data_IF_618730058647
#
_entry.id   IF_618730058647
#
_cell.length_a   1.000
_cell.length_b   1.000
_cell.length_c   1.000
_cell.angle_alpha   90.00
_cell.angle_beta   90.00
_cell.angle_gamma   90.00
#
_symmetry.space_group_name_H-M   'P 1'
#
loop_
_entity.id
_entity.type
_entity.pdbx_description
1 polymer ?
#
# COMPACT_ATOMS: atom_id res chain seq x y z
N UNK A 1 0.75 -5.52 -31.08
CA UNK A 1 1.95 -5.19 -30.42
C UNK A 1 1.58 -4.73 -28.33
N UNK A 2 0.90 -4.19 -28.27
CA UNK A 2 0.54 -3.40 -27.10
C UNK A 2 0.53 -4.42 -25.95
N UNK A 3 -0.04 -5.79 -26.47
CA UNK A 3 -0.34 -7.12 -25.31
C UNK A 3 0.97 -7.56 -25.16
N UNK A 4 1.68 -7.22 -26.02
CA UNK A 4 3.15 -8.00 -26.07
C UNK A 4 4.04 -7.38 -25.31
N UNK A 5 4.22 -6.11 -25.56
CA UNK A 5 4.78 -5.27 -24.17
C UNK A 5 3.79 -5.05 -22.81
N UNK A 6 2.76 -5.29 -22.57
CA UNK A 6 2.38 -5.56 -21.44
C UNK A 6 2.97 -6.53 -20.98
N UNK A 7 2.55 -7.77 -21.37
CA UNK A 7 3.12 -9.25 -21.10
C UNK A 7 4.59 -9.03 -20.38
N UNK A 8 5.71 -8.47 -21.43
CA UNK A 8 6.65 -8.30 -21.16
C UNK A 8 6.75 -7.49 -19.45
N UNK A 9 6.38 -5.93 -19.86
CA UNK A 9 6.67 -5.42 -18.46
C UNK A 9 6.24 -6.18 -17.16
N UNK A 10 5.29 -7.22 -17.35
CA UNK A 10 4.54 -7.93 -16.37
C UNK A 10 5.04 -8.91 -15.43
N UNK A 11 6.23 -9.72 -16.75
CA UNK A 11 6.37 -11.25 -16.82
C UNK A 11 8.39 -11.14 -16.17
N UNK A 12 8.63 -9.49 -16.74
CA UNK A 12 10.14 -9.51 -16.57
C UNK A 12 10.46 -8.50 -15.92
N UNK A 13 10.02 -7.04 -15.93
CA UNK A 13 10.27 -5.95 -15.56
C UNK A 13 9.52 -5.23 -14.03
N UNK A 14 8.80 -5.85 -13.83
CA UNK A 14 8.07 -5.68 -12.39
C UNK A 14 8.98 -5.91 -11.13
N UNK A 15 8.47 -5.52 -10.13
CA UNK A 15 9.07 -4.92 -9.30
C UNK A 15 9.26 -6.54 -8.38
N UNK A 16 7.80 -6.59 -8.55
CA UNK A 16 7.63 -8.20 -7.87
C UNK A 16 9.08 -9.50 -8.72
N UNK A 17 8.95 -9.36 -9.48
CA UNK A 17 9.41 -10.29 -10.62
C UNK A 17 11.30 -10.10 -10.31
N UNK A 18 11.58 -8.89 -10.31
CA UNK A 18 13.02 -8.47 -10.00
C UNK A 18 13.38 -8.75 -9.15
N UNK A 19 12.64 -8.23 -7.62
CA UNK A 19 13.30 -7.94 -6.52
C UNK A 19 12.44 -8.76 -5.37
N UNK A 20 11.32 -8.90 -5.38
CA UNK A 20 10.43 -9.23 -4.49
C UNK A 20 10.49 -11.28 -4.11
N UNK A 21 10.54 -10.75 -5.65
CA UNK A 21 10.52 -12.86 -5.88
C UNK A 21 11.91 -13.53 -5.11
N UNK A 22 13.19 -12.81 -5.11
CA UNK A 22 14.26 -12.98 -4.42
C UNK A 22 14.18 -12.91 -3.00
N UNK A 23 13.24 -12.55 -2.34
CA UNK A 23 12.66 -12.18 -1.20
C UNK A 23 12.06 -12.23 -0.55
N UNK A 24 11.14 -13.57 -1.05
CA UNK A 24 9.81 -13.71 -0.45
C UNK A 24 9.37 -13.92 1.49
N UNK A 25 10.16 -14.11 1.82
CA UNK A 25 10.08 -14.30 3.29
C UNK A 25 10.04 -12.94 3.68
N UNK A 26 11.18 -12.03 3.72
CA UNK A 26 11.40 -10.61 4.27
C UNK A 26 10.16 -9.42 3.58
N UNK A 27 9.56 -9.82 2.31
CA UNK A 27 8.27 -9.13 1.92
C UNK A 27 7.40 -9.37 2.54
N UNK A 28 7.03 -11.07 2.47
CA UNK A 28 5.68 -11.25 3.42
C UNK A 28 5.88 -10.38 5.22
N UNK A 29 7.17 -10.63 5.73
CA UNK A 29 7.15 -10.44 6.76
C UNK A 29 6.79 -8.71 6.69
N UNK A 30 7.25 -7.71 6.09
CA UNK A 30 7.21 -6.71 5.80
C UNK A 30 6.10 -6.26 5.34
N UNK A 31 5.09 -6.94 5.05
CA UNK A 31 3.86 -6.98 4.15
C UNK A 31 3.27 -6.52 5.24
N UNK A 32 2.76 -7.76 6.37
CA UNK A 32 2.16 -8.44 7.49
C UNK A 32 2.40 -7.54 8.66
N UNK A 33 3.52 -7.11 8.51
CA UNK A 33 4.42 -6.21 10.35
C UNK A 33 3.51 -4.66 9.96
N UNK A 34 3.70 -4.09 8.31
CA UNK A 34 3.28 -2.93 8.51
C UNK A 34 1.76 -2.63 8.47
N UNK A 35 1.13 -4.29 7.83
CA UNK A 35 -0.33 -3.99 8.27
C UNK A 35 -1.05 -4.18 9.66
N UNK A 36 -0.36 -4.87 10.13
CA UNK A 36 -1.03 -4.98 11.42
C UNK A 36 -0.57 -3.89 12.68
N UNK A 37 1.27 -3.27 12.38
CA UNK A 37 1.27 -2.33 12.87
C UNK A 37 0.48 -1.11 13.79
N UNK A 38 -0.25 -0.48 12.61
CA UNK A 38 -0.81 0.64 13.14
C UNK A 38 -2.33 0.29 13.76
N UNK A 39 -2.89 -0.57 13.35
CA UNK A 39 -3.89 -1.53 14.46
C UNK A 39 -3.38 -1.87 16.00
N UNK A 40 -2.48 -2.41 15.96
CA UNK A 40 -1.43 -2.77 17.15
C UNK A 40 -1.10 -1.42 18.07
N UNK A 41 -0.88 -0.66 17.65
CA UNK A 41 -0.20 0.70 17.87
C UNK A 41 -1.68 1.10 18.62
N UNK A 42 -2.33 1.34 17.59
CA UNK A 42 -3.75 2.57 18.51
C UNK A 42 -4.84 1.47 19.74
N UNK A 43 -4.53 0.11 19.39
CA UNK A 43 -5.14 -0.48 20.39
C UNK A 43 -3.97 -0.66 22.00
N UNK A 44 -2.73 -0.87 21.26
CA UNK A 44 -2.09 0.14 22.70
C UNK A 44 -2.44 1.39 23.19
N UNK A 45 -2.46 2.25 22.74
CA UNK A 45 -2.96 3.66 23.10
C UNK A 45 -4.34 3.40 23.72
N UNK A 46 -5.16 2.86 23.39
CA UNK A 46 -6.87 2.48 23.50
C UNK A 46 -6.63 1.90 25.34
N UNK A 47 -5.79 0.88 25.17
CA UNK A 47 -5.53 0.41 26.47
C UNK A 47 -4.92 1.43 27.46
N UNK A 48 -3.78 2.30 26.92
CA UNK A 48 -2.94 2.94 28.22
C UNK A 48 -4.01 4.15 28.12
N UNK A 49 -4.62 4.44 27.69
CA UNK A 49 -6.07 5.64 27.92
C UNK A 49 -6.92 5.19 28.92
N UNK A 50 -7.77 3.98 28.24
CA UNK A 50 -8.32 3.27 29.57
C UNK A 50 -7.84 2.70 30.79
N UNK A 51 -6.52 2.71 31.80
CA UNK A 51 -5.78 2.41 32.67
C UNK A 51 -5.36 3.09 33.38
N UNK A 52 -6.02 3.72 34.83
CA UNK A 52 -5.78 4.72 35.38
C UNK A 52 -4.55 4.59 36.08
N UNK A 53 -3.62 3.25 35.83
CA UNK A 53 -2.26 2.74 37.22
C UNK A 53 -1.56 2.36 35.83
N UNK A 54 -0.33 3.32 35.63
CA UNK A 54 1.02 3.01 34.97
C UNK A 54 1.16 1.92 34.38
N UNK A 55 0.24 2.40 33.06
CA UNK A 55 0.43 1.46 32.40
C UNK A 55 1.69 1.83 31.18
N UNK A 56 2.96 1.46 31.82
CA UNK A 56 3.94 1.43 31.02
C UNK A 56 4.35 0.28 30.25
N UNK A 57 3.70 -0.73 30.27
CA UNK A 57 3.33 -1.83 29.72
C UNK A 57 3.30 -1.85 27.92
N UNK A 58 1.87 -1.34 27.84
CA UNK A 58 1.34 -1.00 26.40
C UNK A 58 2.09 0.21 25.98
N UNK A 59 2.59 0.61 26.28
CA UNK A 59 3.50 2.44 25.58
C UNK A 59 4.78 1.52 25.22
N UNK A 60 5.39 0.93 26.13
CA UNK A 60 6.75 -0.01 25.91
C UNK A 60 7.02 -0.93 24.63
N UNK A 61 5.23 -1.77 24.32
CA UNK A 61 5.02 -2.40 23.59
C UNK A 61 4.76 -1.97 21.98
N UNK A 62 4.34 -0.23 22.70
CA UNK A 62 3.92 0.26 21.07
C UNK A 62 5.25 0.75 20.30
N UNK A 63 6.51 1.15 21.47
CA UNK A 63 7.60 1.53 21.17
C UNK A 63 8.42 0.62 20.56
N UNK A 64 8.52 -0.57 21.12
CA UNK A 64 9.01 -2.27 20.55
C UNK A 64 8.60 -2.23 19.40
N UNK A 65 7.13 -2.38 19.13
CA UNK A 65 6.97 -2.15 17.71
C UNK A 65 7.19 -1.42 16.56
N UNK A 66 7.05 0.04 17.33
CA UNK A 66 8.15 0.69 16.01
C UNK A 66 9.21 0.58 15.69
N UNK A 67 10.05 0.50 16.52
CA UNK A 67 11.69 0.20 17.11
C UNK A 67 11.86 -1.53 15.74
N UNK A 68 10.81 -2.49 16.08
CA UNK A 68 10.69 -3.72 15.11
C UNK A 68 9.97 -3.07 13.19
N UNK A 69 9.56 -2.17 13.21
CA UNK A 69 9.47 -2.21 12.15
C UNK A 69 10.23 -0.91 11.35
N UNK A 70 11.06 0.13 11.93
CA UNK A 70 12.23 0.41 11.44
C UNK A 70 13.25 -0.46 11.41
N UNK A 71 13.49 -1.30 12.26
CA UNK A 71 14.19 -2.69 11.82
C UNK A 71 13.84 -3.18 10.37
N UNK A 72 12.79 -4.04 9.97
CA UNK A 72 11.98 -4.69 9.05
C UNK A 72 12.31 -3.79 7.74
N UNK A 73 11.88 -2.54 7.60
CA UNK A 73 12.00 -1.95 6.86
C UNK A 73 13.44 -1.26 6.08
N UNK A 74 14.18 -1.34 7.18
CA UNK A 74 15.51 -0.95 6.91
C UNK A 74 16.45 -2.41 6.25
N UNK A 75 15.86 -3.58 7.03
CA UNK A 75 16.74 -4.89 6.38
C UNK A 75 16.06 -4.93 5.03
N UNK A 76 14.65 -4.61 4.49
CA UNK A 76 14.01 -5.10 3.72
C UNK A 76 14.89 -4.25 2.21
N UNK A 77 15.09 -2.53 2.44
CA UNK A 77 15.65 -1.86 1.18
C UNK A 77 17.26 -2.09 1.58
N UNK A 78 17.67 -3.00 2.67
CA UNK A 78 19.37 -3.36 2.31
C UNK A 78 19.13 -4.74 1.42
N UNK A 79 18.19 -5.24 1.21
CA UNK A 79 18.18 -6.62 0.81
C UNK A 79 17.92 -6.28 -0.80
N UNK A 80 16.91 -5.38 -0.92
CA UNK A 80 16.42 -4.82 -2.35
C UNK A 80 17.64 -4.03 -3.16
N UNK A 81 18.41 -3.64 -2.11
CA UNK A 81 19.83 -2.77 -2.88
C UNK A 81 20.74 -4.16 -3.30
N UNK A 82 20.87 -4.81 -2.41
CA UNK A 82 21.66 -5.88 -2.81
C UNK A 82 21.86 -6.73 -4.23
N UNK A 83 19.90 -6.85 -4.37
CA UNK A 83 20.10 -7.64 -5.71
C UNK A 83 20.21 -6.81 -6.54
N UNK A 84 19.46 -5.20 -6.51
CA UNK A 84 19.95 -4.43 -7.66
C UNK A 84 20.97 -4.14 -8.14
N UNK A 85 22.28 -4.05 -7.41
CA UNK A 85 23.65 -4.03 -7.29
C UNK A 85 24.39 -5.44 -7.89
N UNK A 86 23.77 -6.30 -7.62
CA UNK A 86 24.17 -7.57 -8.11
C UNK A 86 23.67 -7.83 -9.45
N UNK A 87 22.64 -7.65 -9.73
CA UNK A 87 21.86 -8.32 -10.73
C UNK A 87 22.16 -7.37 -11.95
N UNK A 88 21.80 -6.02 -11.54
CA UNK A 88 21.96 -4.62 -12.67
C UNK A 88 22.97 -4.02 -12.46
N UNK A 89 24.07 -4.08 -11.71
CA UNK A 89 25.12 -2.81 -11.64
C UNK A 89 25.00 -1.85 -10.74
N UNK A 90 23.96 -1.69 -10.24
CA UNK A 90 23.10 0.09 -9.65
C UNK A 90 23.57 -0.11 -8.66
N UNK A 91 24.15 1.38 -8.76
CA UNK A 91 24.97 1.83 -7.21
C UNK A 91 23.75 3.23 -7.04
N UNK A 92 22.43 2.21 -5.74
CA UNK A 92 21.69 3.15 -5.03
C UNK A 92 22.15 4.06 -3.50
N UNK A 93 21.84 5.11 -3.37
CA UNK A 93 22.08 5.34 -1.92
C UNK A 93 21.31 4.76 -1.27
N UNK A 94 22.05 5.24 -0.19
CA UNK A 94 21.73 4.36 1.30
C UNK A 94 19.41 4.90 1.24
N UNK A 95 18.86 4.20 1.36
CA UNK A 95 17.38 4.01 1.78
C UNK A 95 16.35 4.95 0.02
N UNK A 96 17.33 4.26 -0.45
CA UNK A 96 16.62 5.13 -2.23
C UNK A 96 16.59 4.17 -3.51
N UNK A 97 16.17 2.56 -3.18
CA UNK A 97 16.34 1.47 -4.01
C UNK A 97 15.82 1.49 -5.04
N UNK A 98 14.36 2.26 -5.18
CA UNK A 98 13.21 2.84 -6.06
C UNK A 98 14.11 3.47 -6.61
N UNK A 99 14.66 4.57 -6.74
CA UNK A 99 14.93 5.29 -7.89
C UNK A 99 16.14 4.38 -8.98
N UNK A 100 17.07 3.85 -8.66
CA UNK A 100 17.49 2.88 -9.36
C UNK A 100 16.80 1.76 -9.72
N UNK A 101 15.53 1.05 -9.27
CA UNK A 101 14.63 0.29 -9.96
C UNK A 101 14.35 0.94 -10.97
N UNK A 102 13.74 2.37 -10.57
CA UNK A 102 12.93 2.72 -12.06
C UNK A 102 14.03 3.11 -13.05
N UNK A 103 14.83 3.44 -12.57
CA UNK A 103 16.40 3.42 -13.87
C UNK A 103 16.38 1.79 -14.56
N UNK A 104 16.43 1.15 -14.10
CA UNK A 104 15.81 -0.68 -14.84
C UNK A 104 15.25 -0.47 -15.54
N UNK A 105 13.90 -0.22 -14.82
CA UNK A 105 12.45 -0.64 -15.88
C UNK A 105 12.42 0.25 -16.93
N UNK A 106 13.26 1.74 -16.73
CA UNK A 106 13.27 2.38 -18.42
C UNK A 106 13.94 1.93 -18.68
N UNK A 107 15.56 1.47 -18.56
CA UNK A 107 15.73 0.53 -19.51
C UNK A 107 15.97 -0.63 -20.03
N UNK A 108 14.94 -1.55 -19.48
CA UNK A 108 14.24 -2.70 -20.29
C UNK A 108 13.47 -2.39 -20.61
N UNK A 109 12.49 -1.51 -21.00
CA UNK A 109 11.52 -1.03 -21.74
C UNK A 109 12.43 -0.25 -22.77
N UNK A 110 13.09 0.28 -22.94
CA UNK A 110 13.90 1.06 -23.74
C UNK A 110 14.62 0.42 -25.12
N UNK A 111 15.00 -0.60 -24.50
CA UNK A 111 15.49 -1.88 -24.97
C UNK A 111 14.76 -2.92 -25.75
N UNK A 112 13.61 -3.23 -25.05
CA UNK A 112 12.34 -3.90 -25.44
C UNK A 112 11.73 -3.41 -26.91
N UNK A 113 11.43 -1.74 -26.97
CA UNK A 113 10.77 -1.31 -28.02
C UNK A 113 11.73 -0.99 -28.65
N UNK A 114 13.07 -0.75 -28.76
CA UNK A 114 14.29 -0.74 -29.95
C UNK A 114 14.35 -2.35 -30.76
N UNK A 115 14.47 -3.52 -29.67
CA UNK A 115 14.67 -4.53 -30.22
C UNK A 115 13.35 -5.00 -31.27
N UNK A 116 11.65 -4.20 -30.76
CA UNK A 116 10.60 -4.36 -31.66
C UNK A 116 10.25 -3.25 -32.23
N UNK A 117 11.03 -2.26 -33.09
CA UNK A 117 11.06 -1.17 -33.98
C UNK A 117 9.83 -0.43 -33.63
N UNK A 118 10.17 -0.08 -32.11
CA UNK A 118 8.58 0.54 -31.60
C UNK A 118 9.13 1.67 -30.70
N UNK A 119 10.33 1.98 -30.57
CA UNK A 119 11.20 3.60 -30.36
C UNK A 119 11.09 4.74 -31.14
N UNK A 120 10.06 5.05 -31.27
CA UNK A 120 9.59 6.15 -31.74
C UNK A 120 8.62 7.14 -31.32
N UNK A 121 8.75 8.24 -31.45
CA UNK A 121 7.65 9.19 -30.42
C UNK A 121 6.24 9.04 -30.94
N UNK A 122 5.57 9.12 -31.96
CA UNK A 122 4.68 8.41 -33.05
C UNK A 122 3.85 7.36 -32.39
N UNK A 123 4.71 6.20 -32.08
CA UNK A 123 4.83 4.73 -31.74
C UNK A 123 4.09 4.87 -30.53
N UNK A 124 5.06 5.28 -29.41
CA UNK A 124 5.18 5.32 -28.19
C UNK A 124 3.91 5.94 -27.81
N UNK A 125 3.54 7.19 -27.74
CA UNK A 125 2.44 7.67 -27.76
C UNK A 125 1.34 7.18 -28.33
N UNK A 126 1.37 6.09 -29.56
CA UNK A 126 0.24 6.00 -29.87
C UNK A 126 -0.34 4.62 -28.77
N UNK A 127 0.69 3.70 -28.52
CA UNK A 127 0.94 3.02 -26.97
C UNK A 127 0.58 3.45 -26.08
N UNK A 128 0.29 4.20 -25.42
CA UNK A 128 0.47 5.30 -23.74
C UNK A 128 -1.24 5.64 -24.52
N UNK A 129 -2.24 6.25 -25.67
CA UNK A 129 -3.37 6.65 -26.09
C UNK A 129 -4.31 5.44 -25.68
N UNK A 130 -3.43 4.01 -26.27
CA UNK A 130 -4.20 2.81 -26.53
C UNK A 130 -4.37 2.02 -25.04
N UNK A 131 -3.25 2.30 -24.22
CA UNK A 131 -3.33 2.08 -22.87
C UNK A 131 -4.44 2.57 -22.02
N UNK A 132 -4.47 3.84 -22.27
CA UNK A 132 -5.51 4.84 -21.54
C UNK A 132 -6.71 4.60 -22.01
N UNK A 133 -6.78 4.31 -23.13
CA UNK A 133 -8.19 4.01 -23.60
C UNK A 133 -8.78 2.28 -23.20
N UNK A 134 -7.81 1.86 -22.84
CA UNK A 134 -8.18 0.48 -22.27
C UNK A 134 -8.49 0.73 -21.00
N UNK A 135 -7.54 1.61 -20.07
CA UNK A 135 -8.46 2.14 -18.34
C UNK A 135 -9.78 2.68 -18.57
N UNK A 136 -9.80 3.19 -19.33
CA UNK A 136 -11.62 4.13 -19.24
C UNK A 136 -12.75 2.98 -19.34
N UNK A 137 -12.34 1.47 -20.10
CA UNK A 137 -13.41 0.27 -20.23
C UNK A 137 -13.39 -0.60 -18.80
N UNK A 138 -12.15 -0.77 -17.85
CA UNK A 138 -12.02 -1.49 -17.16
C UNK A 138 -12.33 -0.56 -15.58
N UNK A 139 -13.79 -0.79 -15.31
CA UNK A 139 -14.06 0.12 -14.05
C UNK A 139 -13.35 -0.83 -12.55
N UNK A 140 -12.84 -0.28 -11.73
CA UNK A 140 -12.79 -1.05 -10.45
C UNK A 140 -13.64 -1.17 -10.02
N UNK A 141 -14.11 -2.60 -9.45
CA UNK A 141 -15.67 -2.52 -8.45
C UNK A 141 -14.90 -2.00 -6.73
N UNK A 142 -15.43 -1.75 -6.09
CA UNK A 142 -15.58 -1.44 -5.03
C UNK A 142 -15.06 -2.83 -4.27
N UNK A 143 -13.85 -2.27 -3.55
CA UNK A 143 -13.42 -3.47 -2.41
C UNK A 143 -14.66 -4.20 -1.37
N UNK A 144 -15.40 -2.98 -0.84
CA UNK A 144 -16.78 -3.13 0.02
C UNK A 144 -17.40 -2.29 -0.31
N UNK A 145 -18.72 -2.54 -0.62
CA UNK A 145 -19.36 -2.02 -0.97
C UNK A 145 -20.18 -1.14 0.39
N UNK A 146 -20.29 0.51 0.49
CA UNK A 146 -20.47 0.87 1.70
C UNK A 146 -21.56 0.37 1.79
N UNK A 147 -22.69 0.05 1.64
CA UNK A 147 -24.02 -0.75 1.59
C UNK A 147 -23.99 -1.31 2.41
N UNK A 148 -22.85 -2.86 2.32
CA UNK A 148 -23.00 -3.51 3.14
C UNK A 148 -21.94 -3.62 4.39
N UNK A 149 -21.21 -2.56 4.38
CA UNK A 149 -20.47 -1.80 5.62
C UNK A 149 -21.79 -1.22 6.36
N UNK A 150 -22.55 -0.33 5.87
CA UNK A 150 -23.28 0.58 7.06
C UNK A 150 -24.06 -1.15 6.97
N UNK A 151 -24.75 -1.83 6.76
CA UNK A 151 -25.82 -2.72 6.36
C UNK A 151 -25.48 -3.58 7.43
N UNK A 152 -24.17 -4.01 8.06
CA UNK A 152 -23.62 -4.62 9.21
C UNK A 152 -23.38 -3.65 10.15
N UNK A 153 -22.56 -2.55 9.86
CA UNK A 153 -22.10 -1.95 11.22
C UNK A 153 -23.52 -1.26 12.21
N UNK A 154 -24.38 -0.54 11.56
CA UNK A 154 -25.48 0.20 12.07
C UNK A 154 -26.61 -0.71 13.04
N UNK A 155 -26.51 -1.91 12.75
CA UNK A 155 -27.12 -2.70 13.52
C UNK A 155 -26.66 -2.94 14.85
N UNK A 156 -24.98 -3.56 14.23
CA UNK A 156 -24.34 -3.96 15.71
C UNK A 156 -24.19 -2.69 16.71
N UNK A 157 -23.68 -1.31 16.09
CA UNK A 157 -23.71 -0.22 16.60
C UNK A 157 -24.84 0.16 17.59
N UNK A 158 -26.37 0.21 17.06
CA UNK A 158 -27.51 0.57 18.12
C UNK A 158 -27.43 -0.95 18.94
N UNK A 159 -27.29 -2.25 18.64
CA UNK A 159 -27.37 -3.03 20.13
C UNK A 159 -26.09 -2.87 21.25
N UNK A 160 -25.37 -2.48 20.85
CA UNK A 160 -23.85 -1.77 21.44
C UNK A 160 -24.36 -0.78 21.99
N UNK A 161 -24.89 0.46 21.56
CA UNK A 161 -25.25 1.62 21.93
C UNK A 161 -26.41 1.27 23.23
N UNK A 162 -26.99 0.71 22.83
CA UNK A 162 -28.55 0.09 23.51
C UNK A 162 -28.50 -0.16 25.04
N UNK A 163 -27.03 -1.43 24.65
CA UNK A 163 -26.46 -2.41 26.24
C UNK A 163 -26.28 -1.00 27.13
N UNK A 164 -25.74 -0.44 26.15
CA UNK A 164 -24.80 0.85 27.34
C UNK A 164 -25.90 2.00 28.38
N UNK A 165 -26.79 2.35 26.91
CA UNK A 165 -27.77 3.27 27.72
C UNK A 165 -28.18 2.69 28.58
N UNK A 166 -28.99 1.28 28.82
CA UNK A 166 -29.81 0.72 29.93
C UNK A 166 -29.09 0.25 31.05
N UNK A 167 -27.40 0.37 31.32
CA UNK A 167 -26.71 0.29 32.63
C UNK A 167 -26.85 1.41 33.61
N UNK A 168 -27.29 1.21 34.76
CA UNK A 168 -27.90 2.33 35.42
C UNK A 168 -26.37 3.07 35.79
N UNK A 169 -25.40 2.74 35.63
CA UNK A 169 -23.82 3.94 35.56
C UNK A 169 -23.86 4.55 34.88
N UNK A 170 -24.05 4.43 33.94
CA UNK A 170 -24.15 5.44 32.09
C UNK A 170 -25.23 6.46 32.00
N UNK A 171 -26.15 6.28 32.88
CA UNK A 171 -27.54 7.50 32.96
C UNK A 171 -27.04 8.65 33.10
N UNK A 172 -25.86 9.30 34.16
CA UNK A 172 -25.07 9.60 34.73
C UNK A 172 -24.39 11.03 33.28
N UNK A 173 -24.45 12.30 33.90
CA UNK A 173 -23.77 13.16 32.88
C UNK A 173 -22.38 13.07 32.45
N UNK A 174 -21.71 11.86 33.62
CA UNK A 174 -20.04 11.76 33.66
C UNK A 174 -19.99 10.07 32.85
N UNK A 175 -21.24 9.30 32.75
CA UNK A 175 -21.38 8.61 32.59
C UNK A 175 -21.75 8.29 30.35
N UNK A 176 -22.61 9.33 30.70
CA UNK A 176 -22.74 9.71 29.10
C UNK A 176 -21.74 10.36 28.15
N UNK A 177 -20.84 10.89 28.83
CA UNK A 177 -19.58 11.75 28.08
C UNK A 177 -18.43 10.63 28.18
N UNK A 178 -18.50 9.64 29.43
CA UNK A 178 -17.42 8.38 28.56
C UNK A 178 -17.83 7.61 27.62
N UNK A 179 -19.34 7.60 27.54
CA UNK A 179 -19.57 6.66 26.02
C UNK A 179 -19.43 7.34 24.86
N UNK A 180 -19.91 9.06 24.97
CA UNK A 180 -19.65 9.79 23.88
C UNK A 180 -18.06 10.11 23.67
N UNK A 181 -16.83 9.64 24.63
CA UNK A 181 -15.73 10.24 24.32
C UNK A 181 -15.29 8.61 23.83
N UNK A 182 -15.68 7.58 24.44
CA UNK A 182 -15.28 6.11 23.70
C UNK A 182 -16.09 5.58 22.31
N UNK A 183 -17.21 6.28 21.76
CA UNK A 183 -17.66 6.15 20.53
C UNK A 183 -16.77 7.36 19.84
N UNK A 184 -16.46 8.50 19.96
CA UNK A 184 -15.83 9.03 19.24
C UNK A 184 -14.20 8.50 18.77
N UNK A 185 -13.85 8.19 20.07
CA UNK A 185 -12.28 7.61 19.48
C UNK A 185 -12.34 6.01 18.98
N UNK A 186 -13.12 5.40 19.10
CA UNK A 186 -13.44 4.09 17.53
C UNK A 186 -14.01 5.04 16.68
N UNK A 187 -14.75 5.36 16.61
CA UNK A 187 -14.95 6.38 15.02
C UNK A 187 -13.58 7.25 14.21
N UNK A 188 -12.94 7.63 15.12
CA UNK A 188 -11.49 8.04 14.71
C UNK A 188 -10.61 7.19 14.41
N UNK A 189 -10.49 5.81 15.12
CA UNK A 189 -9.85 4.80 14.74
C UNK A 189 -10.22 4.26 13.63
N UNK A 190 -11.71 3.75 13.20
CA UNK A 190 -12.25 3.12 11.73
C UNK A 190 -11.64 3.90 10.62
N UNK A 191 -11.72 5.68 11.22
CA UNK A 191 -11.72 6.34 9.95
C UNK A 191 -10.02 6.56 9.29
N UNK A 192 -9.24 6.42 10.90
CA UNK A 192 -7.63 6.53 10.34
C UNK A 192 -7.27 4.81 9.59
N UNK A 193 -7.70 3.89 10.31
CA UNK A 193 -7.59 2.48 10.31
C UNK A 193 -7.66 2.35 8.49
N UNK A 194 -8.88 2.46 8.13
CA UNK A 194 -9.71 2.53 7.01
C UNK A 194 -9.01 3.41 5.87
N UNK A 195 -8.15 4.63 6.21
CA UNK A 195 -7.67 5.45 5.39
C UNK A 195 -6.30 4.95 5.10
N UNK A 196 -5.80 4.63 6.26
CA UNK A 196 -4.48 3.87 6.03
C UNK A 196 -4.36 2.28 5.82
N UNK A 197 -5.41 1.47 5.34
CA UNK A 197 -5.37 0.40 4.77
C UNK A 197 -5.82 0.48 3.30
N UNK A 198 -6.81 1.70 3.15
CA UNK A 198 -6.63 2.06 1.88
C UNK A 198 -5.67 2.63 1.22
N UNK A 199 -4.50 3.39 1.84
CA UNK A 199 -3.06 3.97 1.54
C UNK A 199 -2.17 2.68 1.04
N UNK A 200 -1.97 1.52 1.72
CA UNK A 200 -1.20 0.13 2.34
C UNK A 200 -1.51 -0.33 0.66
N UNK A 201 -3.07 -0.48 0.67
CA UNK A 201 -3.87 -1.15 -0.78
C UNK A 201 -3.59 -1.05 -1.98
N UNK A 202 -3.19 1.06 -1.97
CA UNK A 202 -3.17 1.55 -3.28
C UNK A 202 -1.73 1.31 -3.46
N UNK A 203 -0.60 1.24 -2.51
CA UNK A 203 0.63 0.97 -2.47
C UNK A 203 1.21 -0.59 -2.74
N UNK A 204 0.77 -1.59 -2.45
CA UNK A 204 0.96 -2.62 -2.92
C UNK A 204 -0.30 -3.39 -3.40
N UNK A 205 -1.48 -2.60 -4.15
CA UNK A 205 -1.98 -3.10 -5.08
C UNK A 205 -1.37 -3.64 -6.21
N UNK A 206 -0.07 -2.87 -6.79
CA UNK A 206 0.57 -3.50 -7.49
C UNK A 206 0.73 -5.30 -7.64
N UNK A 207 0.88 -5.40 -6.43
CA UNK A 207 1.75 -6.83 -5.64
C UNK A 207 0.66 -7.77 -5.52
N UNK A 208 -0.36 -7.16 -4.51
CA UNK A 208 -1.26 -8.03 -4.40
C UNK A 208 -2.17 -8.42 -5.00
N UNK A 209 -3.11 -7.21 -6.14
CA UNK A 209 -4.13 -7.44 -6.72
C UNK A 209 -3.15 -7.58 -8.70
N UNK A 210 -4.08 -8.26 -8.90
CA UNK A 210 -3.85 -8.88 -10.74
C UNK A 210 -4.45 -7.94 -11.02
N UNK A 211 -4.44 -6.80 -11.19
CA UNK A 211 -5.10 -5.58 -12.03
C UNK A 211 -4.44 -4.52 -13.16
N UNK A 212 -4.40 -5.28 -14.15
CA UNK A 212 -4.29 -4.84 -15.01
C UNK A 212 -3.89 -3.29 -15.96
N UNK A 213 -5.24 -2.44 -15.18
CA UNK A 213 -5.26 -0.77 -14.72
C UNK A 213 -3.99 -0.44 -14.48
N UNK A 214 -3.33 -1.00 -13.53
CA UNK A 214 -2.13 -0.49 -12.49
C UNK A 214 -1.14 -1.03 -13.33
N UNK A 215 -0.70 -1.83 -13.96
CA UNK A 215 0.38 -2.09 -14.85
C UNK A 215 0.15 -1.87 -16.01
N UNK A 216 -0.77 -1.05 -16.78
CA UNK A 216 -0.97 -0.08 -17.63
C UNK A 216 -0.34 1.22 -17.19
N UNK A 217 -1.30 1.37 -16.21
CA UNK A 217 -0.90 3.05 -15.96
C UNK A 217 1.04 3.04 -15.33
N UNK A 218 1.06 2.16 -14.66
CA UNK A 218 3.09 2.27 -13.86
C UNK A 218 3.58 2.48 -15.74
N UNK A 219 3.34 1.46 -16.66
CA UNK A 219 4.18 1.02 -18.04
C UNK A 219 3.99 2.36 -18.58
N UNK A 220 2.51 3.00 -18.60
CA UNK A 220 2.77 4.41 -19.44
C UNK A 220 3.34 5.49 -18.68
N UNK A 221 3.75 5.81 -17.25
CA UNK A 221 4.62 6.46 -16.81
C UNK A 221 6.22 6.09 -17.31
N UNK A 222 6.11 4.85 -16.87
CA UNK A 222 7.56 4.56 -17.87
C UNK A 222 7.78 4.99 -19.33
N UNK A 223 6.77 4.75 -20.08
CA UNK A 223 6.62 5.02 -21.71
C UNK A 223 6.69 6.34 -21.38
N UNK A 224 6.30 7.51 -20.70
CA UNK A 224 6.43 8.88 -20.58
C UNK A 224 7.34 9.50 -20.17
N UNK A 225 8.69 9.06 -19.29
CA UNK A 225 10.05 9.16 -19.05
C UNK A 225 10.93 8.97 -19.97
N UNK A 226 10.45 7.47 -20.99
CA UNK A 226 11.02 7.29 -22.40
C UNK A 226 10.78 8.53 -23.11
N UNK A 227 9.84 8.84 -24.21
CA UNK A 227 9.50 9.58 -24.16
C UNK A 227 9.85 11.53 -24.15
N UNK A 228 10.57 11.57 -23.14
CA UNK A 228 10.66 12.81 -22.43
C UNK A 228 12.04 12.56 -22.52
N UNK A 229 12.76 11.21 -23.01
CA UNK A 229 14.81 11.17 -23.10
C UNK A 229 14.65 11.44 -24.49
N UNK A 230 14.06 10.86 -25.01
CA UNK A 230 14.08 11.00 -26.61
C UNK A 230 13.74 12.62 -27.36
N UNK A 231 13.21 13.54 -26.86
CA UNK A 231 13.33 14.81 -26.89
C UNK A 231 14.23 15.49 -26.42
N UNK A 232 14.80 15.21 -25.57
CA UNK A 232 15.84 16.27 -25.20
C UNK A 232 17.42 15.87 -25.68
#
# INVERSE_FOLDING_TARGET
MKNKLLIFYTEKVRARKLIYSKMNFLFWSYLISYTLALPLIIIALCIWFWTEKSAYGPVLSAIALVVFLIFIHRRFNSKARIILNREFSIKTEKGKWLDGFHEVQIHMITEYLIEHDLYSKWKIENLMEAYKADNTKEKMPPLVAPSILIAVLAPNLNYFLKHFYEATNFQTNEGQFLIFSTVLLFSIFFVVVITFWKYIFEEFSEILLYKRINYRNNLNSILYDILIGIES
#
